data_IF_035092408265
#
_entry.id   IF_035092408265
#
_cell.length_a   1.000
_cell.length_b   1.000
_cell.length_c   1.000
_cell.angle_alpha   90.00
_cell.angle_beta   90.00
_cell.angle_gamma   90.00
#
_symmetry.space_group_name_H-M   'P 1'
#
loop_
_entity.id
_entity.type
_entity.pdbx_description
1 polymer ?
#
# COMPACT_ATOMS: atom_id res chain seq x y z
N UNK A 1 -26.88 -33.69 -77.28
CA UNK A 1 -27.85 -32.92 -75.91
C UNK A 1 -26.70 -32.36 -75.12
N UNK A 2 -26.01 -31.61 -74.37
CA UNK A 2 -26.76 -30.23 -73.92
C UNK A 2 -25.91 -30.77 -72.34
N UNK A 3 -24.78 -30.76 -71.39
CA UNK A 3 -24.79 -29.44 -71.25
C UNK A 3 -24.78 -29.08 -69.12
N UNK A 4 -24.22 -28.55 -68.52
CA UNK A 4 -24.31 -27.96 -67.25
C UNK A 4 -23.61 -29.40 -66.01
N UNK A 5 -23.69 -28.84 -65.35
CA UNK A 5 -23.17 -27.72 -64.43
C UNK A 5 -22.31 -28.06 -63.31
N UNK A 6 -21.28 -27.31 -62.39
CA UNK A 6 -21.02 -26.12 -62.14
C UNK A 6 -19.80 -25.68 -61.40
N UNK A 7 -18.98 -24.92 -61.28
CA UNK A 7 -18.79 -24.09 -60.36
C UNK A 7 -17.97 -24.35 -59.00
N UNK A 8 -17.31 -23.94 -58.37
CA UNK A 8 -17.13 -23.75 -57.19
C UNK A 8 -15.37 -22.66 -56.97
N UNK A 9 -15.61 -21.38 -56.63
CA UNK A 9 -14.57 -20.52 -56.64
C UNK A 9 -14.70 -20.31 -55.26
N UNK A 10 -13.59 -20.71 -54.48
CA UNK A 10 -13.10 -20.56 -52.89
C UNK A 10 -12.98 -19.38 -53.03
N UNK A 11 -13.14 -17.81 -52.44
CA UNK A 11 -12.58 -17.06 -52.03
C UNK A 11 -11.96 -17.40 -50.62
N UNK A 12 -10.73 -17.24 -50.98
CA UNK A 12 -9.85 -17.03 -48.92
C UNK A 12 -10.53 -15.48 -48.75
N UNK A 13 -11.42 -15.77 -47.84
CA UNK A 13 -11.24 -14.49 -47.06
C UNK A 13 -10.25 -14.50 -46.34
N UNK A 14 -9.41 -13.20 -46.66
CA UNK A 14 -8.42 -12.91 -45.81
C UNK A 14 -8.95 -11.86 -43.83
N UNK A 15 -9.03 -12.55 -43.33
CA UNK A 15 -9.70 -12.46 -41.97
C UNK A 15 -8.34 -11.03 -41.53
N UNK A 16 -9.12 -9.60 -41.21
CA UNK A 16 -8.69 -8.64 -40.75
C UNK A 16 -8.62 -9.03 -39.54
N UNK A 17 -7.40 -8.74 -38.90
CA UNK A 17 -7.13 -8.70 -37.38
C UNK A 17 -7.44 -7.31 -36.62
N UNK A 18 -8.19 -7.31 -36.40
CA UNK A 18 -8.76 -6.32 -35.00
C UNK A 18 -7.60 -5.43 -34.82
N UNK A 19 -7.59 -4.04 -35.41
CA UNK A 19 -6.37 -3.10 -35.28
C UNK A 19 -7.04 -2.73 -33.76
N UNK A 20 -5.91 -3.10 -32.87
CA UNK A 20 -5.96 -2.36 -31.43
C UNK A 20 -5.42 -1.44 -31.55
N UNK A 21 -6.50 -0.32 -31.34
CA UNK A 21 -5.65 1.21 -31.42
C UNK A 21 -4.91 1.41 -30.20
N UNK A 22 -3.71 1.05 -30.31
CA UNK A 22 -2.71 1.59 -29.32
C UNK A 22 -3.22 3.33 -28.69
N UNK A 23 -3.81 3.56 -28.22
CA UNK A 23 -3.98 4.71 -27.37
C UNK A 23 -2.87 4.99 -26.46
N UNK A 24 -2.02 5.94 -27.20
CA UNK A 24 -0.40 6.35 -26.47
C UNK A 24 -0.92 7.10 -25.31
N UNK A 25 -0.73 6.46 -24.46
CA UNK A 25 -1.05 7.33 -22.74
C UNK A 25 -0.47 8.91 -22.93
N UNK A 26 -1.34 9.36 -22.41
CA UNK A 26 -0.50 10.98 -22.16
C UNK A 26 0.89 11.02 -21.21
N UNK A 27 1.59 11.63 -21.40
CA UNK A 27 3.12 11.58 -20.21
C UNK A 27 2.94 12.06 -19.22
N UNK A 28 1.73 12.12 -18.62
CA UNK A 28 0.88 12.32 -17.25
C UNK A 28 0.50 11.10 -17.09
N UNK A 29 -0.38 10.61 -17.58
CA UNK A 29 -1.02 9.28 -17.48
C UNK A 29 0.53 8.10 -17.27
N UNK A 30 1.54 7.48 -18.24
CA UNK A 30 2.86 7.29 -18.12
C UNK A 30 3.54 7.28 -16.97
N UNK A 31 3.27 7.90 -16.36
CA UNK A 31 4.35 8.68 -15.22
C UNK A 31 3.94 8.01 -14.30
N UNK A 32 2.17 8.62 -14.23
CA UNK A 32 1.40 7.69 -13.11
C UNK A 32 1.31 6.61 -12.77
N UNK A 33 1.46 6.01 -14.04
CA UNK A 33 1.20 4.20 -13.63
C UNK A 33 2.64 3.51 -13.67
N UNK A 34 3.75 4.82 -14.19
CA UNK A 34 5.06 3.97 -14.01
C UNK A 34 5.15 4.35 -12.26
N UNK A 35 4.68 5.00 -11.67
CA UNK A 35 4.46 5.74 -10.33
C UNK A 35 4.14 4.89 -9.27
N UNK A 36 2.96 3.83 -9.95
CA UNK A 36 2.02 3.16 -9.32
C UNK A 36 1.96 1.83 -9.43
N UNK A 37 3.43 1.24 -10.41
CA UNK A 37 4.06 -0.06 -10.98
C UNK A 37 5.07 -0.32 -9.45
N UNK A 38 5.64 1.18 -9.74
CA UNK A 38 7.01 0.92 -8.71
C UNK A 38 6.45 0.89 -7.41
N UNK A 39 5.22 1.64 -6.75
CA UNK A 39 4.33 1.02 -5.27
C UNK A 39 4.26 -0.14 -5.12
N UNK A 40 3.52 -0.50 -6.36
CA UNK A 40 3.15 -2.09 -5.74
C UNK A 40 4.23 -2.77 -6.39
N UNK A 41 5.99 -2.60 -6.59
CA UNK A 41 6.66 -3.38 -6.50
C UNK A 41 7.07 -3.77 -5.30
N UNK A 42 7.01 -2.18 -4.42
CA UNK A 42 7.71 -1.85 -3.00
C UNK A 42 6.58 -3.08 -2.17
N UNK A 43 5.58 -2.71 -1.83
CA UNK A 43 4.63 -3.27 -1.73
C UNK A 43 4.31 -4.82 -1.47
N UNK A 44 4.81 -5.41 -2.86
CA UNK A 44 4.99 -7.12 -2.80
C UNK A 44 6.61 -7.03 -2.37
N UNK A 45 7.34 -6.73 -2.04
CA UNK A 45 8.89 -6.71 -1.41
C UNK A 45 8.65 -6.02 0.10
N UNK A 46 8.49 -6.79 1.26
CA UNK A 46 8.58 -6.55 2.47
C UNK A 46 9.84 -5.93 3.06
N UNK A 47 10.99 -6.09 2.39
CA UNK A 47 12.28 -6.57 2.87
C UNK A 47 12.56 -5.17 2.23
N UNK A 48 12.05 -4.30 1.19
CA UNK A 48 12.28 -3.18 0.49
C UNK A 48 11.64 -1.84 0.70
N UNK A 49 10.54 -1.83 2.19
CA UNK A 49 10.14 -1.07 2.36
C UNK A 49 10.83 0.25 2.72
N UNK A 50 11.22 1.72 1.75
CA UNK A 50 11.15 2.23 2.17
C UNK A 50 9.71 3.17 2.59
N UNK A 51 9.82 3.93 3.75
CA UNK A 51 8.32 4.63 3.89
C UNK A 51 7.96 5.67 3.48
N UNK A 52 6.94 5.07 2.40
CA UNK A 52 6.65 6.15 1.74
C UNK A 52 5.15 6.65 1.75
N UNK A 53 5.32 7.96 2.38
CA UNK A 53 4.03 8.68 2.87
C UNK A 53 3.07 8.79 2.16
N UNK A 54 1.51 8.31 2.23
CA UNK A 54 0.54 8.74 1.62
C UNK A 54 0.01 10.12 2.13
N UNK A 55 0.32 10.23 3.48
CA UNK A 55 -0.53 11.81 4.08
C UNK A 55 0.55 12.58 4.77
N UNK A 56 0.23 13.78 4.84
CA UNK A 56 0.95 15.12 5.48
C UNK A 56 1.75 14.47 7.05
N UNK A 57 0.73 14.24 7.93
CA UNK A 57 0.73 13.42 8.94
C UNK A 57 1.79 12.03 9.14
N UNK A 58 1.58 11.31 8.10
CA UNK A 58 2.74 9.89 7.77
C UNK A 58 4.23 10.97 7.61
N UNK A 59 4.13 11.56 6.70
CA UNK A 59 5.80 12.50 6.45
C UNK A 59 6.02 12.81 7.72
N UNK A 60 5.10 14.01 8.38
CA UNK A 60 5.46 14.12 9.88
C UNK A 60 6.23 13.23 10.54
N UNK A 61 5.38 12.46 11.02
CA UNK A 61 5.56 11.06 12.25
C UNK A 61 6.76 10.74 11.53
N UNK A 62 6.97 10.50 10.50
CA UNK A 62 8.36 9.22 10.00
C UNK A 62 9.41 10.51 10.28
N UNK A 63 9.39 11.31 9.57
CA UNK A 63 10.39 12.08 10.20
C UNK A 63 10.91 12.88 11.26
N UNK A 64 9.98 12.60 12.29
CA UNK A 64 10.20 12.67 13.46
C UNK A 64 10.86 11.25 14.60
N UNK A 65 10.30 10.23 13.60
CA UNK A 65 10.78 8.92 14.36
C UNK A 65 12.29 8.89 13.96
N UNK A 66 12.77 8.96 12.26
CA UNK A 66 13.85 9.28 12.13
C UNK A 66 15.20 9.96 12.94
N UNK A 67 14.62 11.50 13.33
CA UNK A 67 15.27 12.12 14.44
C UNK A 67 15.85 11.67 15.46
N UNK A 68 14.45 11.03 16.16
CA UNK A 68 14.36 10.18 17.35
C UNK A 68 15.17 8.83 17.41
N UNK A 69 15.17 8.22 16.31
CA UNK A 69 16.59 7.19 16.15
C UNK A 69 17.68 7.26 16.25
N UNK A 70 18.17 8.58 15.52
CA UNK A 70 19.60 9.46 15.70
C UNK A 70 19.67 10.06 16.73
N UNK A 71 19.26 10.54 17.38
CA UNK A 71 18.78 11.13 19.24
C UNK A 71 19.42 9.23 20.10
N UNK A 72 18.09 8.43 19.94
CA UNK A 72 18.50 7.60 20.83
C UNK A 72 20.00 6.75 20.67
N UNK A 73 20.42 6.91 19.49
CA UNK A 73 22.00 6.50 19.36
C UNK A 73 23.22 7.86 19.60
N UNK A 74 22.74 8.57 19.34
CA UNK A 74 23.76 9.70 20.25
C UNK A 74 23.43 9.67 21.82
N UNK A 75 22.22 9.85 22.16
CA UNK A 75 22.38 9.34 23.34
C UNK A 75 23.05 8.30 24.20
N UNK A 76 22.68 7.05 23.59
CA UNK A 76 23.19 5.84 24.41
C UNK A 76 25.45 5.86 24.02
N UNK A 77 25.90 6.88 23.19
CA UNK A 77 26.78 7.38 23.12
C UNK A 77 27.99 7.72 24.06
N UNK A 78 26.66 8.63 24.24
CA UNK A 78 27.28 10.18 25.17
C UNK A 78 26.55 9.73 27.32
N UNK A 79 26.18 8.66 27.08
CA UNK A 79 25.78 8.04 28.42
C UNK A 79 26.70 8.32 29.14
N UNK A 80 27.03 8.85 30.52
CA UNK A 80 28.37 8.53 31.16
C UNK A 80 29.58 9.50 31.18
N UNK A 81 29.01 10.43 29.62
CA UNK A 81 29.86 11.87 29.60
C UNK A 81 28.63 12.72 29.10
N UNK A 82 28.42 13.33 30.37
CA UNK A 82 27.66 14.42 30.40
C UNK A 82 25.91 13.99 29.97
N UNK A 83 25.76 12.76 29.40
CA UNK A 83 24.27 12.92 30.21
C UNK A 83 24.33 11.62 31.25
N UNK A 84 23.35 12.01 32.13
CA UNK A 84 23.22 11.02 33.18
C UNK A 84 21.89 9.97 32.88
N UNK A 85 22.38 8.96 34.42
CA UNK A 85 21.58 7.63 33.98
C UNK A 85 20.10 7.99 34.34
N UNK A 86 19.48 8.72 34.89
CA UNK A 86 18.61 8.97 35.30
C UNK A 86 17.46 9.60 33.91
N UNK A 87 18.36 10.38 32.93
CA UNK A 87 17.60 11.25 31.68
C UNK A 87 17.72 10.00 31.30
N UNK A 88 18.50 8.87 30.69
CA UNK A 88 18.25 7.98 29.82
C UNK A 88 17.09 6.63 29.94
N UNK A 89 16.84 6.51 31.27
CA UNK A 89 16.29 6.04 32.02
C UNK A 89 14.66 6.63 31.49
N UNK A 90 14.96 7.99 31.71
CA UNK A 90 13.62 8.75 31.72
C UNK A 90 13.43 8.61 29.73
N UNK A 91 14.57 8.68 29.18
CA UNK A 91 13.92 8.88 27.49
C UNK A 91 13.82 7.30 27.23
N UNK A 92 14.18 6.13 27.75
CA UNK A 92 13.96 4.78 27.26
C UNK A 92 12.20 4.76 27.54
N UNK A 93 11.87 5.37 28.96
CA UNK A 93 10.57 5.09 29.10
C UNK A 93 9.59 6.02 28.29
N UNK A 94 9.87 6.75 28.04
CA UNK A 94 9.41 7.67 26.65
C UNK A 94 9.16 7.07 25.61
N UNK A 95 9.98 6.50 25.12
CA UNK A 95 10.24 5.77 23.71
C UNK A 95 9.25 4.48 23.93
N UNK A 96 8.97 4.05 25.00
CA UNK A 96 8.25 3.02 25.28
C UNK A 96 6.82 3.69 24.88
N UNK A 97 6.85 4.39 25.60
CA UNK A 97 5.33 5.03 25.62
C UNK A 97 4.64 5.75 23.83
N UNK A 98 5.40 5.70 23.61
CA UNK A 98 5.44 5.73 22.06
C UNK A 98 4.97 4.95 20.96
N UNK A 99 5.56 3.61 21.25
CA UNK A 99 5.13 2.03 21.06
C UNK A 99 3.26 2.42 21.35
N UNK A 100 2.87 2.21 22.18
CA UNK A 100 1.64 2.67 22.82
C UNK A 100 0.69 2.92 22.15
N UNK A 101 1.24 4.54 22.45
CA UNK A 101 0.49 5.55 21.76
C UNK A 101 -0.25 5.23 19.81
N UNK A 102 0.98 4.82 19.44
CA UNK A 102 1.13 4.59 17.89
C UNK A 102 0.29 3.23 17.62
N UNK A 103 0.07 1.98 18.54
CA UNK A 103 -0.99 0.93 18.16
C UNK A 103 -2.09 0.99 18.58
N UNK A 104 -2.47 1.95 19.54
CA UNK A 104 -3.88 2.41 20.01
C UNK A 104 -4.67 3.21 18.98
N UNK A 105 -3.55 4.66 18.43
CA UNK A 105 -4.49 4.87 17.25
C UNK A 105 -4.41 4.05 16.24
N UNK A 106 -3.52 3.27 15.72
CA UNK A 106 -3.85 2.54 14.37
C UNK A 106 -5.36 1.26 15.03
N UNK A 107 -5.09 1.09 16.10
CA UNK A 107 -6.80 -0.04 16.30
C UNK A 107 -7.89 1.01 16.51
N UNK A 108 -7.73 2.14 16.87
CA UNK A 108 -8.62 2.98 16.77
C UNK A 108 -9.26 3.42 15.33
N UNK A 109 -7.87 3.70 14.40
CA UNK A 109 -8.68 3.74 13.02
C UNK A 109 -8.93 2.75 12.31
N UNK A 110 -8.46 1.44 12.36
CA UNK A 110 -9.56 0.03 11.92
C UNK A 110 -10.59 -0.09 12.96
N UNK A 111 -11.40 0.49 13.78
CA UNK A 111 -12.83 0.56 14.16
C UNK A 111 -13.80 1.04 13.45
N UNK A 112 -13.02 2.33 13.00
CA UNK A 112 -13.57 3.56 12.04
C UNK A 112 -13.61 2.94 10.74
N UNK A 113 -12.82 2.37 10.06
CA UNK A 113 -13.18 1.63 8.70
C UNK A 113 -14.10 0.35 8.69
N UNK A 114 -14.03 -0.39 10.19
CA UNK A 114 -15.07 -1.59 9.94
C UNK A 114 -16.19 -1.10 10.44
N UNK A 115 -16.51 -0.32 10.68
CA UNK A 115 -17.76 0.27 10.92
C UNK A 115 -18.67 1.00 9.76
N UNK A 116 -17.87 1.22 8.92
CA UNK A 116 -17.94 1.57 7.22
C UNK A 116 -18.94 0.73 6.61
N UNK A 117 -18.09 -0.84 6.21
CA UNK A 117 -18.97 -1.60 6.36
C UNK A 117 -18.55 -1.81 5.03
N UNK A 118 -17.35 -1.31 4.38
CA UNK A 118 -17.09 -1.04 2.76
C UNK A 118 -15.57 -0.75 2.75
N UNK A 119 -14.49 -1.78 1.72
CA UNK A 119 -13.47 -1.39 2.11
C UNK A 119 -12.95 -1.11 0.30
N UNK A 120 -14.04 -0.52 -0.47
CA UNK A 120 -13.92 -0.39 -1.60
C UNK A 120 -12.72 0.52 -2.10
N UNK A 121 -12.74 1.83 -0.84
CA UNK A 121 -11.87 2.92 -1.25
C UNK A 121 -10.61 2.88 -0.50
N UNK A 122 -10.66 1.80 -0.18
CA UNK A 122 -9.04 1.59 0.70
C UNK A 122 -7.85 1.44 -0.05
N UNK A 123 -7.07 2.03 -0.57
CA UNK A 123 -6.25 1.93 -1.57
C UNK A 123 -5.05 0.98 -1.22
N UNK A 124 -4.83 0.91 -0.02
CA UNK A 124 -3.31 0.45 0.47
C UNK A 124 -3.92 -1.26 0.69
N UNK A 125 -3.22 -2.10 -0.34
CA UNK A 125 -3.63 -3.54 -0.06
C UNK A 125 -3.85 -4.71 1.22
N UNK A 126 -2.88 -4.09 2.06
CA UNK A 126 -2.66 -4.87 3.25
C UNK A 126 -3.82 -4.18 4.15
N UNK A 127 -3.99 -3.18 4.14
CA UNK A 127 -5.16 -2.66 5.01
C UNK A 127 -6.26 -2.75 4.32
N UNK A 128 -6.42 -3.06 3.49
CA UNK A 128 -7.87 -3.40 2.60
C UNK A 128 -8.21 -4.78 3.52
N UNK A 129 -6.99 -5.47 3.23
CA UNK A 129 -7.51 -7.41 3.61
C UNK A 129 -7.57 -7.29 4.69
N UNK A 130 -6.78 -6.62 5.71
CA UNK A 130 -7.02 -6.62 7.20
C UNK A 130 -8.39 -6.44 7.62
N UNK A 131 -9.53 -5.18 6.99
CA UNK A 131 -10.42 -4.72 7.41
C UNK A 131 -11.52 -5.28 6.54
N UNK A 132 -11.68 -6.13 5.73
CA UNK A 132 -12.46 -6.70 5.10
C UNK A 132 -12.29 -8.57 6.03
N UNK A 133 -10.96 -9.28 6.52
CA UNK A 133 -11.47 -10.07 7.44
C UNK A 133 -11.73 -9.98 8.67
N UNK A 134 -12.24 -8.54 9.01
CA UNK A 134 -12.25 -7.72 10.19
C UNK A 134 -14.16 -8.02 10.28
N UNK A 135 -13.83 -7.57 9.30
CA UNK A 135 -15.88 -7.09 8.50
C UNK A 135 -16.39 -8.63 8.44
N UNK A 136 -15.16 -9.42 8.08
CA UNK A 136 -16.09 -11.16 8.28
C UNK A 136 -16.66 -11.44 9.17
N UNK A 137 -16.26 -11.17 10.04
CA UNK A 137 -15.39 -12.03 10.93
C UNK A 137 -16.62 -11.73 12.17
N UNK A 138 -17.19 -10.47 11.92
CA UNK A 138 -18.04 -9.63 12.60
C UNK A 138 -19.38 -10.05 12.58
N UNK A 139 -19.74 -9.93 11.40
CA UNK A 139 -20.59 -11.08 10.11
C UNK A 139 -21.24 -12.83 10.88
N UNK A 140 -20.14 -13.35 10.76
CA UNK A 140 -19.96 -14.72 11.72
C UNK A 140 -20.78 -14.52 13.09
N UNK A 141 -20.03 -13.86 13.52
CA UNK A 141 -20.27 -13.98 15.00
C UNK A 141 -21.85 -13.19 15.13
N UNK A 142 -22.20 -12.29 14.35
CA UNK A 142 -23.52 -11.53 14.21
C UNK A 142 -24.78 -12.70 13.67
N UNK A 143 -24.55 -14.11 12.86
CA UNK A 143 -24.98 -14.95 12.33
C UNK A 143 -24.74 -16.15 13.70
N UNK A 144 -24.30 -16.93 14.26
CA UNK A 144 -23.94 -17.48 15.26
C UNK A 144 -24.99 -16.84 16.73
#
# INVERSE_FOLDING_TARGET
MAEAKGKNAEQKQAEVAPQQKSTRLSRAEFIKQTMDRKKRAIDENRNAQVFVSDSVAGAEIFYNLRMIDSMDSAIRKLWGNGIETKEVEKWIKELGEIKTKISNLESFGREILIKIDNTRNIDNFDLRRIIQREIDKNKEEKTA
#
